data_IF_896897966711
#
_entry.id   IF_896897966711
#
_cell.length_a   1.000
_cell.length_b   1.000
_cell.length_c   1.000
_cell.angle_alpha   90.00
_cell.angle_beta   90.00
_cell.angle_gamma   90.00
#
_symmetry.space_group_name_H-M   'P 1'
#
loop_
_entity.id
_entity.type
_entity.pdbx_description
1 polymer ?
#
# COMPACT_ATOMS: atom_id res chain seq x y z
N UNK A 1 0.06 -11.85 -29.11
CA UNK A 1 -1.16 -11.39 -28.51
C UNK A 1 0.42 -10.57 -27.96
N UNK A 2 0.45 -9.31 -27.78
CA UNK A 2 1.52 -8.11 -27.62
C UNK A 2 0.98 -8.46 -25.73
N UNK A 3 1.64 -8.76 -24.98
CA UNK A 3 1.30 -8.81 -23.43
C UNK A 3 1.56 -7.10 -23.07
N UNK A 4 0.42 -6.12 -23.21
CA UNK A 4 1.23 -4.57 -23.22
C UNK A 4 1.27 -4.32 -21.42
N UNK A 5 2.67 -4.30 -21.79
CA UNK A 5 3.37 -3.53 -20.56
C UNK A 5 2.18 -2.36 -19.93
N UNK A 6 0.99 -2.45 -18.69
CA UNK A 6 0.54 -1.75 -17.98
C UNK A 6 1.69 -1.11 -17.89
N UNK A 7 1.93 0.14 -19.07
CA UNK A 7 2.75 1.79 -18.32
C UNK A 7 1.87 2.01 -17.31
N UNK A 8 2.19 1.59 -15.87
CA UNK A 8 1.50 2.58 -14.57
C UNK A 8 2.60 3.34 -14.31
N UNK A 9 1.82 4.98 -14.05
CA UNK A 9 2.61 5.90 -13.61
C UNK A 9 2.98 5.87 -12.25
N UNK A 10 4.06 5.89 -11.54
CA UNK A 10 4.27 5.86 -10.08
C UNK A 10 4.43 7.44 -9.91
N UNK A 11 3.89 8.05 -8.54
CA UNK A 11 3.68 9.33 -7.99
C UNK A 11 3.84 9.34 -6.78
N UNK A 12 4.99 9.67 -5.96
CA UNK A 12 4.55 10.28 -4.45
C UNK A 12 3.31 10.80 -4.52
N UNK A 13 2.65 10.59 -2.85
CA UNK A 13 1.69 11.05 -2.96
C UNK A 13 2.05 12.79 -1.85
N UNK A 14 1.75 13.73 -2.04
CA UNK A 14 1.41 15.04 -1.04
C UNK A 14 0.97 14.96 0.44
N UNK A 15 1.77 15.47 1.05
CA UNK A 15 1.75 15.16 2.47
C UNK A 15 -0.03 15.33 3.25
N UNK A 16 -0.40 16.48 2.34
CA UNK A 16 -2.04 16.88 2.21
C UNK A 16 -2.49 15.54 2.31
N UNK A 17 -2.65 14.68 1.74
CA UNK A 17 -2.96 14.11 0.90
C UNK A 17 -2.90 12.45 2.12
N UNK A 18 -2.09 12.34 3.02
CA UNK A 18 -1.65 10.93 3.86
C UNK A 18 -2.47 11.07 4.77
N UNK A 19 -3.92 12.09 5.17
CA UNK A 19 -4.95 11.38 5.75
C UNK A 19 -6.09 10.83 4.98
N UNK A 20 -6.59 10.62 3.59
CA UNK A 20 -7.23 10.51 2.94
C UNK A 20 -6.73 9.00 2.21
N UNK A 21 -5.84 9.11 2.02
CA UNK A 21 -4.52 7.58 1.93
C UNK A 21 -5.10 6.31 3.46
N UNK A 22 -5.20 6.80 4.54
CA UNK A 22 -5.31 6.09 5.53
C UNK A 22 -6.44 6.23 5.75
N UNK A 23 -7.44 6.43 5.00
CA UNK A 23 -9.12 6.50 5.49
C UNK A 23 -9.65 5.44 4.53
N UNK A 24 -9.11 5.73 3.43
CA UNK A 24 -8.89 4.65 2.76
C UNK A 24 -8.08 2.78 2.92
N UNK A 25 -7.60 2.91 3.58
CA UNK A 25 -6.56 2.21 4.22
C UNK A 25 -7.47 1.05 5.76
N UNK A 26 -7.79 2.36 6.56
CA UNK A 26 -8.42 1.72 7.75
C UNK A 26 -10.14 0.97 7.18
N UNK A 27 -10.49 1.80 5.94
CA UNK A 27 -11.69 0.87 5.55
C UNK A 27 -10.96 -0.48 5.08
N UNK A 28 -10.21 -0.99 4.76
CA UNK A 28 -10.33 -2.16 4.19
C UNK A 28 -8.97 -3.28 5.14
N UNK A 29 -8.53 -2.71 5.90
CA UNK A 29 -7.11 -3.25 6.20
C UNK A 29 -7.03 -2.78 7.70
N UNK A 30 -8.12 -3.85 8.55
CA UNK A 30 -8.10 -3.61 10.16
C UNK A 30 -7.12 -4.59 10.86
N UNK A 31 -6.09 -4.91 10.34
CA UNK A 31 -5.01 -5.31 11.01
C UNK A 31 -3.59 -4.22 11.68
N UNK A 32 -3.99 -3.25 10.25
CA UNK A 32 -2.87 -2.01 10.55
C UNK A 32 -2.94 -0.88 12.23
N UNK A 33 -2.03 -0.56 12.40
CA UNK A 33 -1.93 0.08 13.57
C UNK A 33 -2.51 1.35 13.13
N UNK A 34 -3.34 2.33 14.08
CA UNK A 34 -3.60 3.39 13.93
C UNK A 34 -2.55 4.27 13.69
N UNK A 35 -2.44 5.38 12.59
CA UNK A 35 -1.26 6.19 12.35
C UNK A 35 -1.33 6.92 10.80
N UNK A 36 -0.78 7.97 11.05
CA UNK A 36 -0.66 8.28 9.49
C UNK A 36 0.39 7.68 8.59
N UNK A 37 0.71 7.02 7.22
CA UNK A 37 1.59 6.75 6.31
C UNK A 37 2.44 7.69 6.72
N UNK A 38 3.87 7.40 6.55
CA UNK A 38 5.58 8.04 6.51
C UNK A 38 5.72 7.98 5.20
N UNK A 39 4.97 6.81 4.24
CA UNK A 39 5.45 6.86 3.13
C UNK A 39 4.36 6.43 2.45
N UNK A 40 3.78 7.10 0.86
CA UNK A 40 2.60 6.73 0.39
C UNK A 40 2.52 6.80 -1.30
N UNK A 41 2.17 6.31 -2.23
CA UNK A 41 3.01 6.10 -3.57
C UNK A 41 1.43 5.48 -4.03
N UNK A 42 1.40 6.55 -5.10
CA UNK A 42 -0.23 6.13 -6.01
C UNK A 42 0.30 5.29 -7.16
N UNK A 43 -0.48 4.49 -7.88
CA UNK A 43 -0.06 4.13 -9.47
C UNK A 43 -1.37 4.35 -10.06
N UNK A 44 -0.89 5.24 -11.19
CA UNK A 44 -2.40 5.58 -11.97
C UNK A 44 -1.95 4.63 -13.42
N UNK A 45 -3.52 4.05 -14.07
CA UNK A 45 -3.48 3.68 -15.39
C UNK A 45 -3.18 4.89 -16.56
N UNK A 46 -2.85 4.71 -17.35
CA UNK A 46 -3.14 5.53 -18.50
C UNK A 46 -3.96 6.82 -19.16
N UNK A 47 -5.11 6.51 -18.66
CA UNK A 47 -6.22 7.01 -18.42
C UNK A 47 -6.09 8.11 -16.85
N UNK A 48 -5.17 8.48 -16.13
CA UNK A 48 -5.09 8.86 -15.24
C UNK A 48 -5.50 8.38 -13.71
N UNK A 49 -6.38 7.24 -13.72
CA UNK A 49 -7.01 6.87 -12.92
C UNK A 49 -6.56 6.22 -11.72
N UNK A 50 -6.43 6.82 -10.35
CA UNK A 50 -5.92 5.67 -9.48
C UNK A 50 -6.27 4.30 -9.43
N UNK A 51 -4.97 3.13 -9.14
CA UNK A 51 -5.54 1.75 -9.48
C UNK A 51 -4.40 1.00 -8.43
N UNK A 52 -3.25 1.49 -7.46
CA UNK A 52 -2.88 1.22 -6.31
C UNK A 52 -2.42 2.13 -5.61
N UNK A 53 -2.60 2.00 -4.00
CA UNK A 53 -2.21 2.74 -3.20
C UNK A 53 -1.24 1.78 -2.50
N UNK A 54 0.35 1.93 -2.21
CA UNK A 54 1.18 1.50 -1.23
C UNK A 54 1.23 2.36 -0.05
N UNK A 55 1.04 2.51 1.28
CA UNK A 55 1.64 3.05 1.97
C UNK A 55 2.46 2.19 2.86
N UNK A 56 3.23 2.85 3.64
CA UNK A 56 4.22 2.53 4.64
C UNK A 56 4.28 3.09 6.00
N UNK A 57 4.02 2.21 7.32
CA UNK A 57 3.55 3.44 8.42
C UNK A 57 5.09 3.36 9.26
N UNK A 58 5.17 3.61 10.51
CA UNK A 58 6.14 3.97 11.46
C UNK A 58 6.53 2.67 12.07
N UNK A 59 5.27 1.93 12.77
CA UNK A 59 5.31 0.51 13.26
C UNK A 59 6.05 -0.47 12.60
N UNK A 60 6.44 -0.26 11.30
CA UNK A 60 6.90 -1.39 10.21
C UNK A 60 5.82 -1.94 9.43
N UNK A 61 4.63 -1.62 9.83
CA UNK A 61 3.65 -2.42 8.80
C UNK A 61 3.55 -1.44 7.00
N UNK A 62 2.91 -2.48 6.62
CA UNK A 62 2.53 -1.95 5.04
C UNK A 62 1.75 -2.53 4.74
N UNK A 63 0.78 -1.61 3.86
CA UNK A 63 -0.51 -1.57 3.06
C UNK A 63 -0.59 -1.57 1.66
N UNK A 64 -1.11 -2.71 0.58
CA UNK A 64 -1.43 -2.46 -0.68
C UNK A 64 -3.04 -2.33 -0.85
N UNK A 65 -2.93 -1.31 -1.53
CA UNK A 65 -4.22 -1.06 -2.01
C UNK A 65 -4.57 -1.48 -3.75
N UNK A 66 -5.08 -2.48 -4.08
CA UNK A 66 -4.89 -2.41 -5.64
C UNK A 66 -6.61 -2.11 -6.21
N UNK A 67 -7.08 -1.57 -6.99
CA UNK A 67 -8.30 -1.19 -7.73
C UNK A 67 -8.39 -1.82 -9.18
N UNK A 68 -9.30 -2.73 -9.40
CA UNK A 68 -9.31 -3.74 -9.92
C UNK A 68 -10.10 -2.97 -11.47
N UNK A 69 -10.47 -2.76 -12.25
CA UNK A 69 -11.28 -2.02 -13.24
C UNK A 69 -12.48 -2.56 -13.24
N UNK A 70 -13.15 -3.70 -12.79
CA UNK A 70 -14.49 -4.55 -12.83
C UNK A 70 -15.39 -3.71 -10.95
N UNK A 71 -13.93 -3.16 -10.66
CA UNK A 71 -14.43 -2.14 -9.35
C UNK A 71 -14.44 -2.82 -8.21
N UNK A 72 -13.87 -4.22 -8.23
CA UNK A 72 -13.67 -4.90 -7.00
C UNK A 72 -11.84 -4.39 -6.78
N UNK A 73 -11.73 -4.72 -5.49
CA UNK A 73 -10.21 -4.61 -4.57
C UNK A 73 -9.60 -5.54 -4.11
N UNK A 74 -8.56 -5.42 -4.11
CA UNK A 74 -7.17 -6.18 -3.24
C UNK A 74 -6.90 -5.44 -2.35
N UNK A 75 -6.35 -6.55 -1.21
CA UNK A 75 -5.88 -5.80 -0.42
C UNK A 75 -4.26 -6.69 0.03
N UNK A 76 -3.06 -5.98 -0.06
CA UNK A 76 -2.26 -6.88 1.12
C UNK A 76 -1.77 -6.22 1.88
N UNK A 77 -1.25 -6.92 2.81
CA UNK A 77 -0.89 -5.93 4.36
C UNK A 77 0.45 -7.01 5.05
N UNK A 78 1.68 -6.31 5.06
CA UNK A 78 2.62 -6.70 5.59
C UNK A 78 3.21 -6.36 6.66
N UNK A 79 3.92 -6.91 8.18
CA UNK A 79 4.50 -6.45 9.23
C UNK A 79 6.23 -6.87 8.75
N UNK A 80 6.89 -5.68 8.70
CA UNK A 80 8.62 -5.82 8.99
C UNK A 80 8.73 -5.95 10.40
N UNK A 81 9.03 -7.10 10.98
CA UNK A 81 9.72 -7.41 12.55
C UNK A 81 10.58 -7.68 12.55
N UNK A 82 11.45 -6.86 13.10
CA UNK A 82 13.11 -6.56 13.50
C UNK A 82 13.26 -7.52 14.64
N UNK A 83 13.83 -9.29 14.59
CA UNK A 83 13.73 -9.52 15.87
C UNK A 83 15.41 -10.37 15.75
N UNK A 84 16.10 -10.28 16.58
CA UNK A 84 17.05 -11.68 16.88
C UNK A 84 16.71 -12.55 17.00
N UNK A 85 16.91 -13.65 16.07
CA UNK A 85 16.20 -15.44 16.60
C UNK A 85 17.93 -15.48 17.24
N UNK A 86 18.07 -15.58 18.77
CA UNK A 86 18.95 -16.12 19.27
C UNK A 86 19.16 -17.49 19.03
N UNK A 87 19.56 -18.50 18.64
CA UNK A 87 19.66 -19.71 18.03
C UNK A 87 19.47 -20.25 19.56
N UNK A 88 18.41 -21.09 19.96
CA UNK A 88 18.35 -21.67 21.09
C UNK A 88 18.92 -23.01 20.79
N UNK A 89 20.52 -23.12 21.25
CA UNK A 89 21.75 -23.82 21.46
C UNK A 89 21.00 -25.07 22.15
N UNK A 90 20.13 -26.48 21.52
CA UNK A 90 19.73 -27.68 22.25
C UNK A 90 21.20 -27.83 22.31
#
# INVERSE_FOLDING_TARGET
MTTGKSRWRKAPLPSENMTAVRTLIDQVAPCLAAGDPIEAHVWTDAKGRHRKVHARFADGWRATVTLHLDGTGSLSQALKLRGEIKGVMA
#
